data_IF_771432219058
#
_entry.id   IF_771432219058
#
_cell.length_a   1.000
_cell.length_b   1.000
_cell.length_c   1.000
_cell.angle_alpha   90.00
_cell.angle_beta   90.00
_cell.angle_gamma   90.00
#
_symmetry.space_group_name_H-M   'P 1'
#
loop_
_entity.id
_entity.type
_entity.pdbx_description
1 polymer ?
#
# COMPACT_ATOMS: atom_id res chain seq x y z
N UNK A 1 21.07 6.66 8.67
CA UNK A 1 20.05 6.75 7.81
C UNK A 1 18.87 6.31 9.01
N UNK A 2 18.07 7.03 9.50
CA UNK A 2 17.55 6.79 10.64
C UNK A 2 15.87 6.91 9.67
N UNK A 3 15.98 8.28 9.45
CA UNK A 3 14.60 9.05 8.31
C UNK A 3 13.73 7.62 7.21
N UNK A 4 14.45 7.31 6.43
CA UNK A 4 13.93 6.02 5.73
C UNK A 4 13.58 5.31 5.79
N UNK A 5 13.64 4.70 7.52
CA UNK A 5 13.44 3.49 8.26
C UNK A 5 11.62 3.93 8.64
N UNK A 6 11.87 4.89 9.59
CA UNK A 6 10.86 5.94 10.17
C UNK A 6 9.22 6.30 9.18
N UNK A 7 9.92 6.82 8.18
CA UNK A 7 9.30 7.10 6.73
C UNK A 7 8.34 5.96 6.25
N UNK A 8 8.97 4.91 5.99
CA UNK A 8 8.49 3.82 5.17
C UNK A 8 7.09 3.30 6.54
N UNK A 9 7.88 2.58 7.63
CA UNK A 9 6.94 2.65 8.73
C UNK A 9 5.52 2.93 9.21
N UNK A 10 5.63 4.59 8.63
CA UNK A 10 4.57 5.09 9.22
C UNK A 10 4.34 4.90 7.80
N UNK A 11 4.19 5.13 6.72
CA UNK A 11 3.60 4.66 5.44
C UNK A 11 2.77 2.99 5.47
N UNK A 12 3.15 2.64 6.44
CA UNK A 12 2.60 1.11 6.50
C UNK A 12 1.84 1.41 7.45
N UNK A 13 1.53 2.07 8.19
CA UNK A 13 0.84 2.26 9.63
C UNK A 13 -0.65 2.75 8.48
N UNK A 14 -0.45 4.33 8.34
CA UNK A 14 -1.36 4.77 7.55
C UNK A 14 -2.18 3.97 6.49
N UNK A 15 -1.55 2.90 5.81
CA UNK A 15 -2.07 2.10 4.76
C UNK A 15 -2.62 0.56 5.70
N UNK A 16 -1.92 0.35 6.72
CA UNK A 16 -2.70 -0.26 7.57
C UNK A 16 -4.11 -0.19 8.14
N UNK A 17 -4.07 1.40 8.10
CA UNK A 17 -5.61 2.06 8.96
C UNK A 17 -6.11 2.15 8.24
N UNK A 18 -6.20 2.81 6.65
CA UNK A 18 -6.80 2.84 5.86
C UNK A 18 -7.40 1.69 5.42
N UNK A 19 -6.98 0.56 5.43
CA UNK A 19 -6.90 -0.47 5.00
C UNK A 19 -8.17 -1.63 5.69
N UNK A 20 -7.79 -1.27 7.38
CA UNK A 20 -8.86 -1.96 8.36
C UNK A 20 -10.11 -1.37 8.38
N UNK A 21 -10.28 0.15 8.42
CA UNK A 21 -11.46 1.20 7.92
C UNK A 21 -12.30 0.49 6.74
N UNK A 22 -11.51 0.15 5.70
CA UNK A 22 -12.13 0.08 4.26
C UNK A 22 -12.55 -1.33 4.22
N UNK A 23 -12.10 -2.18 5.24
CA UNK A 23 -12.38 -3.68 5.54
C UNK A 23 -11.90 -4.56 3.99
N UNK A 24 -11.04 -4.09 3.71
CA UNK A 24 -10.25 -4.72 2.68
C UNK A 24 -8.86 -3.88 2.15
N UNK A 25 -8.57 -3.97 0.95
CA UNK A 25 -7.16 -3.74 -0.12
C UNK A 25 -7.79 -3.08 -1.13
N UNK A 26 -7.24 -2.15 -1.58
CA UNK A 26 -7.86 -2.03 -2.96
C UNK A 26 -7.00 -2.40 -3.90
N UNK A 27 -7.17 -3.49 -4.94
CA UNK A 27 -6.52 -4.08 -6.11
C UNK A 27 -5.42 -3.52 -6.21
N UNK A 28 -5.47 -2.10 -6.61
CA UNK A 28 -4.47 -1.07 -7.39
C UNK A 28 -3.06 -1.04 -6.22
N UNK A 29 -3.81 -0.73 -4.74
CA UNK A 29 -2.94 -0.86 -3.87
C UNK A 29 -2.09 -1.90 -2.97
N UNK A 30 -2.44 -2.68 -3.53
CA UNK A 30 -2.16 -4.34 -3.31
C UNK A 30 -0.17 -4.33 -3.61
N UNK A 31 -0.01 -4.12 -4.65
CA UNK A 31 0.97 -4.17 -5.20
C UNK A 31 1.89 -3.15 -4.54
N UNK A 32 1.24 -1.30 -4.02
CA UNK A 32 2.06 -0.60 -3.94
C UNK A 32 2.73 -1.06 -2.44
N UNK A 33 1.81 -1.54 -1.73
CA UNK A 33 2.06 -2.14 -0.29
C UNK A 33 2.88 -3.18 0.19
N UNK A 34 2.92 -4.13 -0.76
CA UNK A 34 3.81 -4.52 -0.83
C UNK A 34 5.44 -4.76 -1.14
N UNK A 35 5.44 -3.59 -2.16
CA UNK A 35 6.77 -2.96 -2.41
C UNK A 35 6.91 -2.00 -0.90
N UNK A 36 6.01 -1.30 -0.47
CA UNK A 36 6.02 -0.67 0.86
C UNK A 36 6.95 -1.50 2.22
N UNK A 37 6.57 -2.75 2.47
CA UNK A 37 7.08 -3.63 3.26
C UNK A 37 8.11 -4.32 2.87
N UNK A 38 8.26 -4.89 1.79
CA UNK A 38 9.74 -5.17 1.04
C UNK A 38 10.67 -4.07 1.10
N UNK A 39 10.88 -2.76 0.92
CA UNK A 39 11.61 -2.15 0.84
C UNK A 39 11.79 -1.92 2.84
N UNK A 40 10.51 -1.73 3.43
CA UNK A 40 10.99 -1.47 5.28
C UNK A 40 11.40 -2.80 5.70
N UNK A 41 11.26 -4.11 5.07
CA UNK A 41 11.49 -5.34 5.73
C UNK A 41 13.06 -5.88 5.57
N UNK A 42 13.40 -5.65 3.92
CA UNK A 42 14.37 -6.16 3.10
C UNK A 42 15.35 -5.72 3.41
N UNK A 43 15.29 -4.49 3.01
CA UNK A 43 16.40 -3.07 2.80
C UNK A 43 17.05 -2.62 4.15
N UNK A 44 15.90 -2.71 5.20
CA UNK A 44 16.17 -1.65 6.81
C UNK A 44 15.70 -2.24 7.74
N UNK A 45 15.53 -3.84 7.54
CA UNK A 45 15.41 -4.90 8.49
C UNK A 45 14.22 -4.00 9.61
N UNK A 46 13.09 -3.90 9.24
CA UNK A 46 12.50 -3.64 10.29
C UNK A 46 11.55 -4.46 11.03
N UNK A 47 10.95 -3.58 12.35
CA UNK A 47 10.76 -4.16 13.33
C UNK A 47 9.30 -4.86 13.14
N UNK A 48 9.39 -6.09 14.22
CA UNK A 48 8.07 -7.04 14.05
C UNK A 48 6.73 -6.98 13.87
N UNK A 49 6.50 -5.10 14.40
CA UNK A 49 5.46 -5.14 14.59
C UNK A 49 4.94 -4.78 13.51
N UNK A 50 5.45 -3.91 12.43
CA UNK A 50 5.23 -3.49 11.35
C UNK A 50 5.14 -4.84 10.43
N UNK A 51 5.82 -6.20 10.85
CA UNK A 51 5.67 -7.08 9.71
C UNK A 51 4.09 -7.79 9.94
N UNK A 52 4.04 -7.87 11.45
CA UNK A 52 2.60 -8.33 11.73
C UNK A 52 1.45 -7.79 11.21
N UNK A 53 1.30 -6.29 11.34
CA UNK A 53 0.42 -5.26 10.87
C UNK A 53 0.48 -5.74 8.78
N UNK A 54 1.21 -5.98 8.63
CA UNK A 54 1.83 -6.48 6.72
C UNK A 54 0.51 -8.05 6.58
N UNK A 55 1.01 -8.72 7.44
CA UNK A 55 0.80 -9.84 7.40
C UNK A 55 -1.00 -10.27 8.08
N UNK A 56 -1.75 -9.11 8.91
CA UNK A 56 -2.98 -9.65 9.20
C UNK A 56 -3.19 -8.89 7.87
N UNK A 57 -2.99 -7.50 7.16
CA UNK A 57 -3.88 -7.30 5.89
C UNK A 57 -3.90 -7.99 4.79
N UNK A 58 -2.70 -8.88 4.84
CA UNK A 58 -2.63 -9.64 4.13
C UNK A 58 -3.66 -10.87 3.92
N UNK A 59 -3.55 -11.44 5.42
CA UNK A 59 -4.14 -12.58 5.73
C UNK A 59 -5.62 -12.49 6.17
N UNK A 60 -6.04 -11.23 6.71
CA UNK A 60 -7.66 -11.37 7.28
C UNK A 60 -8.29 -10.51 6.39
N UNK A 61 -7.48 -9.55 5.24
CA UNK A 61 -8.46 -8.60 4.54
C UNK A 61 -8.89 -8.76 3.13
N UNK A 62 -9.77 -8.74 2.60
CA UNK A 62 -9.82 -9.40 0.90
C UNK A 62 -9.45 -8.19 0.40
N UNK A 63 -9.22 -8.25 -0.71
CA UNK A 63 -8.72 -7.29 -1.94
C UNK A 63 -10.54 -7.12 -2.93
N UNK A 64 -10.14 -5.73 -2.90
CA UNK A 64 -11.24 -4.68 -3.28
C UNK A 64 -11.45 -4.72 -4.72
N UNK A 65 -11.87 -5.18 -5.37
CA UNK A 65 -11.88 -4.37 -6.55
C UNK A 65 -12.30 -2.92 -6.97
N UNK A 66 -11.14 -2.53 -8.14
CA UNK A 66 -11.26 -0.86 -8.61
C UNK A 66 -12.11 -1.31 -9.54
N UNK A 67 -12.91 -0.14 -9.98
CA UNK A 67 -13.27 0.08 -11.02
C UNK A 67 -12.71 1.32 -11.32
N UNK A 68 -11.44 1.28 -12.43
CA UNK A 68 -10.85 2.38 -12.66
C UNK A 68 -11.83 2.75 -13.56
N UNK A 69 -12.27 3.88 -13.59
CA UNK A 69 -13.03 4.38 -14.97
C UNK A 69 -12.29 5.34 -15.35
N UNK A 70 -11.63 4.50 -16.86
CA UNK A 70 -10.21 4.98 -17.56
C UNK A 70 -11.19 6.92 -18.19
N UNK A 71 -10.86 7.86 -17.88
CA UNK A 71 -11.14 9.01 -18.11
C UNK A 71 -9.96 8.68 -19.43
N UNK A 72 -10.30 8.52 -20.38
CA UNK A 72 -9.43 8.72 -22.07
C UNK A 72 -10.08 10.24 -21.86
N UNK A 73 -8.53 11.19 -22.03
CA UNK A 73 -8.67 12.57 -22.57
C UNK A 73 -8.95 12.13 -24.01
N UNK A 74 -9.70 12.22 -24.74
CA UNK A 74 -9.98 11.71 -25.96
C UNK A 74 -9.78 13.69 -26.77
N UNK A 75 -8.47 13.58 -26.94
CA UNK A 75 -7.94 14.44 -27.91
C UNK A 75 -7.88 15.20 -27.78
N UNK A 76 -7.29 16.57 -27.79
CA UNK A 76 -6.82 17.54 -28.58
C UNK A 76 -5.42 17.57 -29.10
N UNK A 77 -5.91 16.67 -30.34
CA UNK A 77 -5.03 17.11 -31.43
C UNK A 77 -5.69 18.56 -32.26
N UNK A 78 -5.12 19.18 -31.80
CA UNK A 78 -5.76 21.25 -32.15
C UNK A 78 -4.79 21.81 -32.80
N UNK A 79 -4.63 21.23 -34.22
CA UNK A 79 -4.44 22.43 -35.18
C UNK A 79 -2.91 22.44 -35.34
#
# INVERSE_FOLDING_TARGET
MCGTMELLGDKIDQRFSKYIAMKGIPENEVAEFDGLWNAYHNELKGNHGRTEKYKYVKEHLPVLPIKINPIYEEGKSGK
#
